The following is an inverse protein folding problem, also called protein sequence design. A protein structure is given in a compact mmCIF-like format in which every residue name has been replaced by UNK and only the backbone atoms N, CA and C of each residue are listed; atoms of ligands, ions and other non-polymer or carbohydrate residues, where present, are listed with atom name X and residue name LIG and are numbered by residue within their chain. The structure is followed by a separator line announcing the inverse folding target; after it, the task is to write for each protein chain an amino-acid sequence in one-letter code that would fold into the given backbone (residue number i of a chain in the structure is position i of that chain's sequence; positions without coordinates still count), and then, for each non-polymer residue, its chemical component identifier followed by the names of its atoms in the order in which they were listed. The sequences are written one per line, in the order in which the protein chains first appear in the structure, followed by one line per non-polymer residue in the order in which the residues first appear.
data_IF_775741013393
#
_entry.id   IF_775741013393
#
_cell.length_a   1.000
_cell.length_b   1.000
_cell.length_c   1.000
_cell.angle_alpha   90.00
_cell.angle_beta   90.00
_cell.angle_gamma   90.00
#
_symmetry.space_group_name_H-M   'P 1'
#
loop_
_entity.id
_entity.type
_entity.pdbx_description
1 polymer ?
#
# COMPACT_ATOMS: atom_id res chain seq x y z
N UNK A 1 14.14 8.17 27.85
CA UNK A 1 13.63 7.61 26.64
C UNK A 1 12.80 8.18 25.75
N UNK A 2 12.68 8.65 24.44
CA UNK A 2 11.33 9.05 24.09
C UNK A 2 10.39 7.46 23.54
N UNK A 3 9.31 7.35 23.91
CA UNK A 3 8.40 6.28 23.76
C UNK A 3 8.32 6.48 22.09
N UNK A 4 8.79 7.32 21.37
CA UNK A 4 8.43 7.40 19.72
C UNK A 4 9.70 6.54 19.17
N UNK A 5 10.99 6.40 19.39
CA UNK A 5 12.11 6.07 19.56
C UNK A 5 12.47 4.73 19.51
N UNK A 6 11.77 4.36 20.69
CA UNK A 6 11.90 2.38 20.99
C UNK A 6 10.41 2.35 20.56
N UNK A 7 9.52 2.86 19.51
CA UNK A 7 8.96 2.21 18.36
C UNK A 7 9.25 2.26 17.31
N UNK A 8 10.20 2.90 17.07
CA UNK A 8 10.84 3.61 15.42
C UNK A 8 12.19 2.52 15.50
N UNK A 9 12.60 2.05 17.06
CA UNK A 9 13.89 0.96 17.00
C UNK A 9 13.16 -0.46 16.62
N UNK A 10 12.17 -0.67 17.12
CA UNK A 10 10.99 -1.78 17.04
C UNK A 10 10.99 -2.18 15.60
N UNK A 11 10.31 -1.25 14.93
CA UNK A 11 10.11 -1.24 13.59
C UNK A 11 11.24 -1.68 12.76
N UNK A 12 12.41 -1.03 12.96
CA UNK A 12 13.74 -1.11 12.00
C UNK A 12 14.01 -2.75 12.67
N UNK A 13 14.08 -3.09 13.56
CA UNK A 13 14.61 -4.65 13.46
C UNK A 13 13.06 -5.34 13.08
N UNK A 14 12.09 -5.13 12.69
CA UNK A 14 11.12 -6.20 12.11
C UNK A 14 11.59 -5.85 10.30
N UNK A 15 11.72 -4.82 9.82
CA UNK A 15 12.31 -4.67 8.56
C UNK A 15 13.36 -5.45 8.56
N UNK A 16 14.21 -5.34 9.10
CA UNK A 16 15.93 -6.28 9.49
C UNK A 16 16.01 -7.76 9.07
N UNK A 17 14.49 -8.07 9.81
CA UNK A 17 13.89 -9.32 9.66
C UNK A 17 13.44 -9.71 8.51
N UNK A 18 12.41 -9.19 7.68
CA UNK A 18 11.64 -9.42 6.37
C UNK A 18 12.70 -9.19 5.75
N UNK A 19 13.60 -8.55 5.81
CA UNK A 19 14.45 -8.15 4.17
C UNK A 19 15.45 -9.85 4.33
N UNK A 20 15.58 -10.62 5.42
CA UNK A 20 17.42 -11.19 5.80
C UNK A 20 16.00 -12.38 5.83
N UNK A 21 14.59 -12.55 5.48
CA UNK A 21 13.91 -13.84 5.14
C UNK A 21 13.67 -14.24 3.41
N UNK A 22 14.14 -12.87 2.80
CA UNK A 22 14.22 -12.88 1.43
C UNK A 22 15.56 -13.43 0.76
N UNK A 23 16.57 -12.36 0.82
CA UNK A 23 18.25 -12.28 0.77
C UNK A 23 18.98 -12.53 1.75
N UNK A 24 20.40 -12.80 1.61
CA UNK A 24 21.36 -12.05 2.35
C UNK A 24 21.44 -10.84 2.49
N UNK A 25 21.48 -10.02 3.91
CA UNK A 25 21.49 -8.38 3.43
C UNK A 25 22.22 -7.66 4.00
N UNK A 26 23.14 -6.91 3.66
CA UNK A 26 24.40 -5.73 3.55
C UNK A 26 23.19 -4.56 4.55
N UNK A 27 24.30 -4.24 5.46
CA UNK A 27 24.13 -3.07 5.92
C UNK A 27 23.70 -1.71 5.57
N UNK A 28 24.45 -1.70 4.63
CA UNK A 28 24.27 -0.74 3.59
C UNK A 28 23.00 -0.63 2.90
N UNK A 29 22.25 -1.56 2.26
CA UNK A 29 20.93 -1.90 1.66
C UNK A 29 20.14 -1.33 2.27
N UNK A 30 20.33 -2.04 3.90
CA UNK A 30 19.16 -1.49 4.74
C UNK A 30 19.29 0.05 4.82
N UNK A 31 20.01 0.66 4.93
CA UNK A 31 20.10 2.26 5.02
C UNK A 31 19.90 2.64 3.97
N UNK A 32 19.68 2.08 2.59
CA UNK A 32 19.34 2.83 1.36
C UNK A 32 17.90 3.21 1.35
N UNK A 33 17.44 1.33 1.68
CA UNK A 33 16.02 0.66 1.69
C UNK A 33 15.04 1.75 2.52
N UNK A 34 15.98 1.91 3.78
CA UNK A 34 14.72 2.95 4.82
C UNK A 34 14.73 4.12 4.74
N UNK A 35 15.51 4.48 3.84
CA UNK A 35 15.45 5.83 3.45
C UNK A 35 14.82 6.27 2.60
N UNK A 36 14.63 5.46 1.25
CA UNK A 36 13.08 5.05 0.40
C UNK A 36 11.81 5.44 1.26
N UNK A 37 12.20 4.73 2.48
CA UNK A 37 10.87 5.15 3.06
C UNK A 37 10.79 6.09 3.91
N UNK A 38 11.22 7.34 3.72
CA UNK A 38 11.21 8.21 4.37
C UNK A 38 12.44 8.27 5.95
N UNK A 39 12.68 6.81 6.09
CA UNK A 39 13.44 6.84 7.55
C UNK A 39 15.28 7.29 7.38
N UNK A 40 15.46 8.32 7.84
CA UNK A 40 17.02 8.43 8.06
C UNK A 40 17.61 7.69 8.96
N UNK A 41 18.22 6.75 8.84
CA UNK A 41 18.82 5.47 9.72
C UNK A 41 20.39 5.93 9.45
N UNK A 42 21.15 5.93 10.44
CA UNK A 42 22.69 6.38 10.61
C UNK A 42 23.27 4.59 10.57
N UNK A 43 24.49 4.86 10.28
CA UNK A 43 24.82 3.17 10.56
C UNK A 43 25.76 3.00 12.36
N UNK A 44 25.56 4.14 12.66
CA UNK A 44 25.60 4.76 14.28
C UNK A 44 24.53 3.91 14.90
N UNK A 45 23.67 3.76 14.54
CA UNK A 45 22.10 3.21 14.52
C UNK A 45 21.99 1.98 14.18
N UNK A 46 22.20 2.09 12.69
CA UNK A 46 22.13 0.38 12.28
C UNK A 46 22.72 -1.10 12.61
N UNK A 47 24.26 -0.56 13.01
CA UNK A 47 25.07 -1.73 13.67
C UNK A 47 24.90 -2.52 14.82
N UNK A 48 24.28 -1.55 15.98
CA UNK A 48 24.31 -2.18 17.24
C UNK A 48 23.03 -2.73 17.13
N UNK A 49 22.04 -2.81 16.43
CA UNK A 49 20.27 -3.53 16.25
C UNK A 49 21.07 -4.68 15.68
N UNK A 50 21.69 -4.89 14.40
CA UNK A 50 22.31 -5.79 13.63
C UNK A 50 22.84 -6.68 14.82
N UNK A 51 23.62 -6.58 15.38
CA UNK A 51 24.84 -6.73 16.28
C UNK A 51 23.76 -7.60 17.76
N UNK A 52 22.67 -6.59 18.07
CA UNK A 52 21.74 -7.20 19.08
C UNK A 52 20.79 -8.00 18.66
N UNK A 53 20.14 -8.28 17.09
CA UNK A 53 19.83 -9.05 16.52
C UNK A 53 20.38 -11.07 16.48
N UNK A 54 21.43 -10.50 16.11
CA UNK A 54 22.71 -11.51 15.83
C UNK A 54 22.61 -12.26 17.22
N UNK A 55 23.24 -11.30 18.34
CA UNK A 55 23.15 -12.05 19.81
C UNK A 55 22.23 -12.89 20.07
N UNK A 56 21.01 -11.88 19.65
CA UNK A 56 19.95 -12.56 20.57
C UNK A 56 19.29 -13.98 19.60
N UNK A 57 19.72 -14.16 18.55
CA UNK A 57 19.95 -15.25 18.13
C UNK A 57 18.57 -15.21 16.81
N UNK A 58 18.18 -14.04 16.60
CA UNK A 58 17.71 -13.63 15.27
C UNK A 58 17.82 -13.99 13.73
N UNK A 59 19.43 -13.48 13.84
CA UNK A 59 20.06 -13.35 13.04
C UNK A 59 21.32 -14.34 12.72
N UNK A 60 21.83 -14.57 11.61
CA UNK A 60 23.37 -15.28 11.51
C UNK A 60 23.82 -14.07 10.52
N UNK A 61 25.92 -14.17 10.64
CA UNK A 61 25.89 -13.45 9.73
C UNK A 61 26.91 -14.77 9.07
N UNK A 62 27.55 -14.19 7.93
CA UNK A 62 28.48 -14.66 7.17
C UNK A 62 29.74 -13.58 6.33
N UNK A 63 30.62 -14.20 6.54
CA UNK A 63 32.07 -12.92 5.32
C UNK A 63 31.93 -12.91 3.93
N UNK A 64 32.37 -12.00 3.46
CA UNK A 64 32.16 -12.43 1.99
C UNK A 64 33.09 -11.24 1.59
N UNK A 65 34.33 -11.08 1.14
CA UNK A 65 35.54 -10.35 0.37
C UNK A 65 34.47 -9.56 -0.94
N UNK A 66 34.22 -9.06 -1.22
CA UNK A 66 34.31 -8.10 -2.18
C UNK A 66 34.67 -6.69 -2.48
N UNK A 67 35.49 -6.65 -3.56
CA UNK A 67 36.52 -5.56 -3.69
C UNK A 67 37.70 -4.96 -2.73
N UNK A 68 37.95 -6.56 -2.19
CA UNK A 68 38.99 -6.22 -1.28
C UNK A 68 38.92 -6.03 0.08
N UNK A 69 37.34 -5.59 0.60
CA UNK A 69 36.71 -5.46 1.77
C UNK A 69 35.64 -6.43 2.05
N UNK A 70 35.80 -7.01 3.75
CA UNK A 70 35.35 -7.66 4.05
C UNK A 70 34.03 -7.37 4.57
N UNK A 71 32.89 -8.25 3.88
CA UNK A 71 31.44 -7.27 4.11
C UNK A 71 30.84 -8.71 4.63
N UNK A 72 30.12 -8.39 5.72
CA UNK A 72 29.10 -9.30 6.58
C UNK A 72 27.63 -9.13 6.00
N UNK A 73 27.11 -10.38 5.69
CA UNK A 73 26.15 -10.49 5.28
C UNK A 73 25.04 -10.95 6.49
N UNK A 74 23.84 -10.50 6.64
CA UNK A 74 22.89 -10.98 7.73
C UNK A 74 22.02 -11.79 7.11
N UNK A 75 21.45 -13.09 7.43
CA UNK A 75 20.35 -13.67 6.87
C UNK A 75 19.94 -13.99 7.99
N UNK A 76 18.35 -14.92 8.02
CA UNK A 76 17.11 -14.73 9.18
C UNK A 76 18.02 -16.05 9.95
N UNK A 77 17.63 -16.61 11.15
CA UNK A 77 17.27 -18.20 11.46
C UNK A 77 15.81 -18.28 11.93
N UNK A 78 15.92 -19.41 12.01
CA UNK A 78 14.06 -20.45 12.22
C UNK A 78 13.70 -19.57 13.59
N UNK A 79 14.68 -19.13 14.61
CA UNK A 79 14.16 -18.48 15.57
C UNK A 79 13.51 -16.86 15.23
N UNK A 80 14.26 -16.13 14.02
CA UNK A 80 13.91 -15.00 13.34
C UNK A 80 12.92 -15.17 12.95
N UNK A 81 12.50 -16.09 12.02
CA UNK A 81 11.54 -16.60 11.16
C UNK A 81 9.83 -16.27 11.99
N UNK A 82 10.32 -17.20 13.04
CA UNK A 82 8.97 -17.07 13.86
C UNK A 82 8.73 -15.92 14.83
N UNK A 83 9.95 -15.01 15.57
CA UNK A 83 9.76 -13.94 15.79
C UNK A 83 9.41 -12.79 14.87
N UNK A 84 9.18 -12.95 13.83
CA UNK A 84 8.92 -12.24 13.00
C UNK A 84 7.43 -12.45 12.35
N UNK A 85 6.79 -13.68 12.50
CA UNK A 85 6.08 -14.13 12.38
C UNK A 85 4.57 -13.62 13.00
N UNK A 86 5.35 -13.74 14.66
CA UNK A 86 4.46 -13.14 15.58
C UNK A 86 4.31 -11.98 15.72
N UNK A 87 5.55 -11.05 15.55
CA UNK A 87 5.67 -9.88 15.08
C UNK A 87 4.94 -8.82 13.97
N UNK A 88 4.68 -9.78 13.03
CA UNK A 88 3.34 -9.49 11.76
C UNK A 88 1.74 -9.57 12.67
N UNK A 89 1.58 -10.88 13.17
CA UNK A 89 0.80 -10.83 13.91
C UNK A 89 -0.28 -9.72 14.77
N UNK A 90 1.23 -9.25 16.42
CA UNK A 90 1.01 -8.18 16.92
C UNK A 90 0.76 -6.93 16.20
N UNK A 91 1.38 -6.53 14.91
CA UNK A 91 1.70 -5.24 14.27
C UNK A 91 -0.16 -5.42 13.84
N UNK A 92 -0.49 -6.50 13.41
CA UNK A 92 -1.84 -6.64 12.46
C UNK A 92 -3.27 -6.14 14.03
N UNK A 93 -2.47 -7.03 15.38
CA UNK A 93 -3.63 -6.53 16.18
C UNK A 93 -3.94 -4.92 16.79
N UNK A 94 -2.33 -4.97 16.82
CA UNK A 94 -2.24 -3.23 16.85
C UNK A 94 -2.50 -2.28 16.06
N UNK A 95 -2.42 -2.51 15.44
CA UNK A 95 -3.01 -1.59 14.09
C UNK A 95 -4.45 -1.83 13.91
N UNK A 96 -4.76 -2.67 14.34
CA UNK A 96 -6.57 -2.94 14.24
C UNK A 96 -7.29 -2.07 15.61
N UNK A 97 -6.76 -2.31 16.52
CA UNK A 97 -6.80 -2.00 17.68
C UNK A 97 -6.81 -0.21 18.14
N UNK A 98 -5.37 0.24 17.24
CA UNK A 98 -5.62 1.90 18.07
C UNK A 98 -5.39 2.36 16.54
N UNK A 99 -5.56 2.03 15.85
CA UNK A 99 -6.40 2.91 14.32
C UNK A 99 -7.75 3.27 14.23
N UNK A 100 -7.97 1.80 15.21
CA UNK A 100 -9.75 1.60 14.93
C UNK A 100 -10.74 2.51 16.16
N UNK A 101 -10.42 2.96 16.90
CA UNK A 101 -10.91 3.42 18.35
C UNK A 101 -11.97 4.87 17.34
N UNK A 102 -13.02 4.82 17.38
CA UNK A 102 -14.11 5.61 17.90
C UNK A 102 -14.89 5.24 18.34
N UNK A 103 -15.74 6.00 19.53
CA UNK A 103 -16.40 5.36 20.58
C UNK A 103 -18.34 4.54 19.94
N UNK A 104 -18.01 3.01 20.31
CA UNK A 104 -19.02 2.40 19.98
C UNK A 104 -20.56 2.89 20.37
N UNK A 105 -20.94 2.70 19.31
CA UNK A 105 -22.76 2.65 19.64
C UNK A 105 -23.11 2.05 18.84
N UNK A 106 -23.60 0.53 19.19
CA UNK A 106 -24.87 -0.26 18.39
C UNK A 106 -24.12 -1.02 17.72
N UNK A 107 -23.84 -2.32 17.93
CA UNK A 107 -24.50 -3.72 17.24
C UNK A 107 -24.65 -3.88 16.03
N UNK A 108 -24.17 -5.15 15.05
CA UNK A 108 -24.31 -5.75 14.23
C UNK A 108 -22.98 -6.02 13.10
N UNK A 109 -22.37 -6.34 12.54
CA UNK A 109 -22.07 -7.18 11.07
C UNK A 109 -20.73 -6.44 10.54
N UNK A 110 -19.77 -6.89 10.54
CA UNK A 110 -18.75 -6.33 9.41
C UNK A 110 -18.57 -5.23 8.71
N UNK A 111 -16.99 -4.62 8.93
CA UNK A 111 -16.19 -4.58 7.70
C UNK A 111 -15.30 -3.75 7.81
N UNK A 112 -13.98 -4.19 7.93
CA UNK A 112 -12.54 -3.42 8.10
C UNK A 112 -12.12 -2.63 6.43
N UNK A 113 -11.43 -1.50 6.67
CA UNK A 113 -10.92 -1.11 5.26
C UNK A 113 -9.53 -0.46 6.02
N UNK A 114 -8.70 -0.96 4.80
CA UNK A 114 -6.89 -0.59 5.35
C UNK A 114 -6.34 0.37 4.65
N UNK A 115 -5.54 0.93 4.94
CA UNK A 115 -4.82 2.55 4.22
C UNK A 115 -3.21 2.17 3.93
N UNK A 116 -2.82 1.59 3.68
CA UNK A 116 -1.76 0.99 2.63
C UNK A 116 -1.86 1.05 1.32
N UNK A 117 -1.35 2.15 0.56
CA UNK A 117 -1.83 1.65 -1.09
C UNK A 117 -0.95 0.06 -1.28
N UNK A 118 -1.33 -0.70 -1.11
CA UNK A 118 -0.78 -2.18 -2.12
C UNK A 118 -0.74 -1.88 -3.61
N UNK A 119 -0.30 -2.70 -4.08
CA UNK A 119 -0.60 -2.33 -5.96
C UNK A 119 -1.49 -3.16 -6.55
N UNK A 120 -2.29 -3.20 -5.30
CA UNK A 120 -4.04 -3.75 -5.81
C UNK A 120 -5.01 -2.74 -5.39
N UNK A 121 -4.59 -1.55 -4.33
CA UNK A 121 -5.05 -0.57 -3.88
C UNK A 121 -4.90 0.67 -3.93
N UNK A 122 -5.08 1.62 -4.16
CA UNK A 122 -4.78 2.72 -3.66
C UNK A 122 -6.00 3.88 -2.90
N UNK A 123 -5.26 4.69 -1.63
CA UNK A 123 -6.56 5.51 -0.82
C UNK A 123 -6.60 6.78 -1.08
N UNK A 124 -8.01 7.03 -1.11
CA UNK A 124 -8.20 8.36 -1.79
C UNK A 124 -7.56 9.58 -1.64
N UNK A 125 -6.56 10.23 -0.50
CA UNK A 125 -5.98 11.03 -0.17
C UNK A 125 -4.60 11.05 -1.31
N UNK A 126 -4.09 9.49 -1.35
CA UNK A 126 -2.84 9.21 -2.34
C UNK A 126 -3.31 9.37 -3.77
N UNK A 127 -4.99 8.75 -3.71
CA UNK A 127 -4.67 9.28 -5.45
C UNK A 127 -5.22 11.05 -5.70
N UNK A 128 -5.90 11.75 -4.61
CA UNK A 128 -5.61 12.84 -4.87
C UNK A 128 -3.94 13.37 -4.97
N UNK A 129 -2.84 13.21 -4.77
CA UNK A 129 -2.16 13.61 -4.60
C UNK A 129 -1.48 13.17 -5.59
N UNK A 130 -2.01 11.68 -6.36
CA UNK A 130 -1.26 11.80 -7.38
C UNK A 130 -2.12 12.29 -8.74
N UNK A 131 -3.41 12.77 -8.57
CA UNK A 131 -3.80 13.60 -9.58
C UNK A 131 -3.10 14.89 -9.93
N UNK A 132 -2.50 15.82 -8.99
CA UNK A 132 -1.74 16.88 -9.19
C UNK A 132 -0.30 16.43 -9.41
N UNK A 133 0.19 15.60 -9.79
CA UNK A 133 1.62 15.22 -10.65
C UNK A 133 1.47 15.25 -11.38
N UNK A 134 3.47 15.49 -12.17
CA UNK A 134 3.41 16.17 -13.35
C UNK A 134 3.21 14.64 -14.79
N UNK A 135 2.60 13.45 -14.48
CA UNK A 135 1.66 12.49 -15.12
C UNK A 135 1.00 11.41 -14.44
N UNK A 136 -0.31 12.00 -14.17
CA UNK A 136 -1.26 11.87 -12.83
C UNK A 136 -2.27 10.56 -13.91
N UNK A 137 -2.24 9.48 -12.87
CA UNK A 137 -3.23 8.49 -13.62
C UNK A 137 -4.24 8.74 -14.24
N UNK A 138 -4.99 7.85 -15.14
CA UNK A 138 -6.29 7.54 -15.52
C UNK A 138 -7.18 7.07 -14.62
N UNK A 139 -8.14 8.05 -14.08
CA UNK A 139 -9.28 7.76 -13.09
C UNK A 139 -10.44 6.73 -13.92
N UNK A 140 -10.63 5.59 -13.63
CA UNK A 140 -12.15 5.25 -14.59
C UNK A 140 -13.10 5.15 -13.45
N UNK A 141 -14.07 5.57 -13.40
CA UNK A 141 -15.32 4.99 -13.00
C UNK A 141 -16.14 4.19 -14.18
N UNK A 142 -16.06 3.12 -13.25
CA UNK A 142 -16.76 1.63 -13.73
C UNK A 142 -18.60 1.45 -13.54
N UNK A 143 -18.81 2.31 -13.00
CA UNK A 143 -20.47 2.61 -12.57
C UNK A 143 -21.39 2.42 -13.63
N UNK A 144 -22.70 2.27 -13.30
CA UNK A 144 -23.35 3.10 -14.25
C UNK A 144 -23.75 4.34 -14.33
N UNK A 145 -24.16 4.52 -15.60
CA UNK A 145 -24.57 6.03 -16.13
C UNK A 145 -24.99 7.13 -14.68
N UNK A 146 -26.41 6.35 -14.25
CA UNK A 146 -26.89 7.38 -13.29
C UNK A 146 -25.90 7.19 -11.50
N UNK A 147 -25.03 6.42 -11.22
CA UNK A 147 -24.45 6.96 -10.20
C UNK A 147 -23.07 7.80 -10.75
N UNK A 148 -23.12 7.81 -11.80
CA UNK A 148 -21.65 8.84 -12.28
C UNK A 148 -22.32 10.47 -12.43
N UNK A 149 -23.64 10.28 -12.70
CA UNK A 149 -24.46 11.48 -13.00
C UNK A 149 -24.72 12.09 -11.58
N UNK A 150 -25.18 11.28 -10.89
CA UNK A 150 -25.14 11.47 -9.26
C UNK A 150 -23.97 12.47 -8.96
N UNK A 151 -22.85 11.85 -9.45
CA UNK A 151 -21.73 12.69 -8.65
C UNK A 151 -20.22 11.46 -8.96
N UNK A 152 -19.56 12.03 -9.45
CA UNK A 152 -17.76 11.02 -9.65
C UNK A 152 -16.62 11.87 -9.39
N UNK A 153 -15.59 11.29 -8.66
CA UNK A 153 -14.48 11.77 -8.82
C UNK A 153 -14.04 12.42 -9.89
N UNK A 154 -13.84 14.10 -9.86
CA UNK A 154 -13.47 14.77 -10.52
C UNK A 154 -12.11 14.54 -11.61
N UNK A 155 -12.83 14.94 -12.59
CA UNK A 155 -11.90 13.99 -13.55
C UNK A 155 -11.52 12.59 -14.43
N UNK A 156 -12.73 12.00 -13.66
CA UNK A 156 -12.68 10.58 -13.95
C UNK A 156 -13.33 10.24 -15.39
N UNK A 157 -13.13 9.63 -16.23
CA UNK A 157 -13.25 8.99 -17.27
C UNK A 157 -14.56 8.21 -17.02
N UNK A 158 -15.52 7.97 -17.62
CA UNK A 158 -16.93 7.28 -17.43
C UNK A 158 -16.77 6.29 -18.54
N UNK A 159 -16.35 4.88 -18.14
CA UNK A 159 -16.08 3.39 -18.52
C UNK A 159 -17.28 2.30 -17.97
N UNK A 160 -18.30 2.10 -18.14
CA UNK A 160 -18.95 1.49 -17.14
C UNK A 160 -17.77 0.07 -17.51
N UNK A 161 -18.57 -0.89 -16.28
CA UNK A 161 -17.70 -2.13 -16.36
C UNK A 161 -18.10 -3.76 -17.57
N UNK A 162 -19.13 -3.46 -18.07
CA UNK A 162 -19.78 -4.29 -19.19
C UNK A 162 -19.04 -3.25 -20.24
N UNK A 163 -18.52 -2.07 -20.45
CA UNK A 163 -17.77 -1.57 -21.70
C UNK A 163 -16.37 -1.63 -21.82
N UNK A 164 -15.34 -2.02 -21.25
CA UNK A 164 -14.29 -2.07 -20.50
C UNK A 164 -13.55 -2.99 -21.19
N UNK A 165 -14.15 -4.07 -21.64
CA UNK A 165 -12.98 -5.07 -22.30
C UNK A 165 -13.67 -5.38 -23.87
N UNK A 166 -15.01 -4.57 -24.31
CA UNK A 166 -14.91 -4.08 -25.58
C UNK A 166 -13.92 -3.07 -26.04
N UNK A 167 -13.77 -2.07 -25.19
CA UNK A 167 -12.72 -0.77 -25.54
C UNK A 167 -11.78 -0.75 -24.97
N UNK A 168 -11.12 -2.13 -24.64
CA UNK A 168 -9.82 -2.20 -24.07
C UNK A 168 -8.67 -1.20 -25.35
N UNK A 169 -8.73 -1.58 -26.57
CA UNK A 169 -7.91 -0.93 -27.57
C UNK A 169 -8.28 0.84 -27.30
N UNK A 170 -8.83 1.49 -26.74
CA UNK A 170 -8.49 3.01 -26.54
C UNK A 170 -8.28 3.41 -25.34
N UNK A 171 -7.46 2.24 -24.24
CA UNK A 171 -7.31 2.78 -23.08
C UNK A 171 -5.51 3.59 -23.01
N UNK A 172 -5.02 4.08 -22.44
CA UNK A 172 -3.43 4.58 -22.56
C UNK A 172 -2.66 3.55 -22.09
N UNK A 173 -1.95 2.96 -22.93
CA UNK A 173 -0.86 1.79 -22.83
C UNK A 173 -0.26 2.27 -21.72
N UNK A 174 0.43 3.24 -21.56
CA UNK A 174 1.82 3.81 -21.01
C UNK A 174 1.47 4.74 -19.36
N UNK A 175 0.07 4.83 -19.53
CA UNK A 175 -0.24 5.81 -18.11
C UNK A 175 -0.83 4.10 -17.34
N UNK A 176 -0.59 4.35 -15.99
CA UNK A 176 -1.15 4.17 -14.51
C UNK A 176 -2.91 4.41 -15.20
N UNK A 177 -3.70 3.66 -14.72
CA UNK A 177 -5.17 3.12 -14.81
C UNK A 177 -5.71 3.04 -12.99
N UNK A 178 -6.50 4.02 -12.83
CA UNK A 178 -7.20 3.78 -11.13
C UNK A 178 -8.31 3.75 -11.65
N UNK A 179 -9.24 2.36 -11.19
CA UNK A 179 -10.31 2.19 -11.25
C UNK A 179 -11.38 2.32 -10.30
N UNK A 180 -12.71 2.54 -10.56
CA UNK A 180 -13.35 2.96 -8.92
C UNK A 180 -14.34 2.50 -9.13
N UNK A 181 -15.59 1.75 -8.54
CA UNK A 181 -16.88 1.70 -8.66
C UNK A 181 -17.52 2.29 -6.62
N UNK A 182 -19.00 2.07 -6.95
CA UNK A 182 -19.24 1.87 -5.26
C UNK A 182 -18.76 0.91 -4.19
N UNK A 183 -17.80 0.35 -3.86
CA UNK A 183 -17.28 -0.38 -3.60
C UNK A 183 -17.73 -0.66 -1.48
N UNK A 184 -18.15 -1.51 -1.42
CA UNK A 184 -18.77 -1.35 0.30
C UNK A 184 -17.88 -2.59 0.33
N UNK A 185 -17.22 -3.61 -0.22
CA UNK A 185 -16.35 -4.42 0.58
C UNK A 185 -15.37 -4.86 -0.53
N UNK A 186 -13.88 -5.01 -0.11
CA UNK A 186 -12.81 -5.57 -0.88
C UNK A 186 -13.05 -7.30 -1.04
N UNK A 187 -12.81 -7.54 -2.52
CA UNK A 187 -12.65 -9.01 -3.19
C UNK A 187 -13.21 -9.33 -4.43
N UNK A 188 -14.60 -8.66 -4.97
CA UNK A 188 -15.42 -8.90 -5.40
C UNK A 188 -16.04 -7.92 -6.68
N UNK A 189 -15.74 -6.44 -5.98
CA UNK A 189 -16.27 -5.09 -6.61
C UNK A 189 -16.18 -5.14 -8.09
N UNK A 190 -16.50 -4.03 -8.88
CA UNK A 190 -17.15 -4.07 -10.13
C UNK A 190 -15.25 -3.57 -10.61
N UNK A 191 -14.85 -2.12 -9.68
CA UNK A 191 -13.53 -1.73 -9.46
C UNK A 191 -12.59 -2.78 -9.82
N UNK A 192 -12.48 -3.91 -8.64
CA UNK A 192 -11.63 -5.12 -8.87
C UNK A 192 -11.70 -5.67 -10.05
N UNK A 193 -12.78 -5.91 -10.73
CA UNK A 193 -12.92 -6.83 -11.52
C UNK A 193 -12.05 -6.40 -12.85
N UNK A 194 -12.39 -4.97 -13.28
CA UNK A 194 -12.35 -4.07 -13.93
C UNK A 194 -10.73 -4.12 -13.90
N UNK A 195 -10.08 -3.80 -12.57
CA UNK A 195 -8.47 -3.93 -12.34
C UNK A 195 -8.19 -4.80 -12.66
N UNK A 196 -8.33 -6.03 -12.59
CA UNK A 196 -7.70 -7.21 -12.88
C UNK A 196 -7.73 -7.73 -14.56
N UNK A 197 -8.92 -7.34 -15.15
CA UNK A 197 -9.20 -7.31 -16.71
C UNK A 197 -7.87 -6.68 -17.42
N UNK A 198 -7.94 -5.58 -16.48
CA UNK A 198 -6.96 -4.80 -17.24
C UNK A 198 -5.29 -5.14 -17.14
N UNK A 199 -5.00 -5.21 -15.81
CA UNK A 199 -3.71 -6.48 -15.62
C UNK A 199 -3.02 -7.74 -16.44
N UNK A 200 -4.41 -8.72 -16.73
CA UNK A 200 -4.51 -9.59 -17.61
C UNK A 200 -4.09 -9.18 -18.93
N UNK A 201 -4.72 -7.75 -19.76
CA UNK A 201 -4.40 -7.12 -20.65
C UNK A 201 -3.30 -6.24 -20.71
N UNK A 202 -2.00 -6.47 -20.02
CA UNK A 202 -1.19 -5.92 -19.72
C UNK A 202 -0.99 -4.14 -19.30
N UNK A 203 -1.99 -3.40 -19.19
CA UNK A 203 -2.33 -2.66 -18.74
C UNK A 203 -2.14 -2.02 -16.81
N UNK A 204 -0.54 -1.23 -16.34
CA UNK A 204 -0.92 -0.82 -15.05
C UNK A 204 -2.14 -0.25 -14.29
N UNK A 205 -2.80 -1.15 -13.45
CA UNK A 205 -4.02 -1.23 -12.92
C UNK A 205 -3.96 -0.61 -11.65
N UNK A 206 -4.94 0.21 -10.83
CA UNK A 206 -4.87 -0.49 -9.17
C UNK A 206 -6.49 0.05 -8.82
N UNK A 207 -6.87 0.01 -7.63
CA UNK A 207 -8.23 0.45 -7.61
C UNK A 207 -8.44 1.15 -6.57
N UNK A 208 -9.26 2.30 -6.83
CA UNK A 208 -9.53 3.14 -5.33
C UNK A 208 -10.12 2.18 -4.08
N UNK A 209 -9.66 2.28 -3.04
CA UNK A 209 -9.91 1.92 -1.84
C UNK A 209 -11.24 2.41 -1.48
N UNK A 210 -11.91 1.42 -1.12
CA UNK A 210 -13.32 2.12 -0.39
C UNK A 210 -14.35 2.96 -1.58
N UNK A 211 -14.01 2.57 -3.08
CA UNK A 211 -14.33 3.58 -3.97
C UNK A 211 -14.88 4.79 -4.02
N UNK A 212 -16.28 5.85 -4.60
CA UNK A 212 -17.00 6.23 -4.63
C UNK A 212 -17.17 6.91 -3.36
N UNK A 213 -17.40 5.89 -2.59
CA UNK A 213 -18.74 6.53 -1.30
C UNK A 213 -17.14 6.57 -0.06
N UNK A 214 -15.91 6.33 -0.08
CA UNK A 214 -14.98 6.72 0.76
C UNK A 214 -14.15 8.15 0.03
N UNK A 215 -14.11 8.03 -1.05
CA UNK A 215 -13.82 9.44 -1.51
C UNK A 215 -14.59 10.34 -1.53
N UNK A 216 -16.04 10.46 -1.06
CA UNK A 216 -16.60 11.30 -0.45
C UNK A 216 -16.15 11.49 1.04
N UNK A 217 -16.49 10.74 1.47
CA UNK A 217 -16.44 10.54 2.90
C UNK A 217 -14.90 10.99 3.44
N UNK A 218 -14.14 11.00 2.44
CA UNK A 218 -12.70 11.98 2.97
C UNK A 218 -13.02 13.23 2.28
N UNK A 219 -14.19 14.12 2.14
CA UNK A 219 -14.26 15.21 1.20
C UNK A 219 -13.76 15.96 0.34
N UNK A 220 -13.76 15.12 -0.74
CA UNK A 220 -12.37 14.79 -1.74
C UNK A 220 -13.30 15.95 -3.18
N UNK A 221 -12.41 16.67 -3.52
CA UNK A 221 -13.06 17.19 -5.16
C UNK A 221 -14.00 15.92 -5.64
N UNK A 222 -15.37 16.40 -6.33
CA UNK A 222 -16.59 15.58 -6.83
C UNK A 222 -17.17 16.40 -8.52
N UNK A 223 -16.96 15.99 -9.71
CA UNK A 223 -17.84 16.31 -10.26
C UNK A 223 -19.32 15.70 -10.71
N UNK A 224 -20.54 16.48 -11.11
CA UNK A 224 -21.82 16.25 -11.52
C UNK A 224 -21.84 16.78 -12.99
N UNK A 225 -22.47 15.63 -13.69
CA UNK A 225 -23.03 16.04 -15.27
C UNK A 225 -23.93 17.07 -15.22
N UNK A 226 -23.97 18.46 -15.17
CA UNK A 226 -25.22 19.22 -15.67
C UNK A 226 -25.53 19.17 -16.53
N UNK A 227 -26.94 18.42 -16.06
CA UNK A 227 -28.26 17.90 -17.44
C UNK A 227 -28.80 19.04 -17.49
N UNK A 228 -28.38 20.25 -17.94
CA UNK A 228 -28.60 21.50 -17.94
C UNK A 228 -28.90 21.83 -19.72
N UNK A 229 -28.30 21.41 -20.24
CA UNK A 229 -28.38 21.08 -21.72
C UNK A 229 -29.36 20.31 -22.65
N UNK A 230 -30.31 20.46 -22.71
CA UNK A 230 -31.40 19.40 -23.34
C UNK A 230 -32.17 20.76 -24.51
#
# INVERSE_FOLDING_TARGET
MSMLRDFFLGFVKIHILHHAAGEAVYGVAIIAELRRHGYELSPGTLYPILHALERDGYLQHHQQTVAGKVRKYYTITEAGQAALVEAKQKIRELVDEVISDSPNAGHAGETRISTIPSRDYVAPQALLQMLHAVDPPLVLDVRSAAEYDEGHVAGATYMPHDRVSAQLSTLPQRRRIVTYCNMLHRGRSRGERTAQLLRENHYDATVLDGGFPAWQAAGLPVEMVDTTDT
#
